data_IF_932374618902
#
_entry.id   IF_932374618902
#
_cell.length_a   1.000
_cell.length_b   1.000
_cell.length_c   1.000
_cell.angle_alpha   90.00
_cell.angle_beta   90.00
_cell.angle_gamma   90.00
#
_symmetry.space_group_name_H-M   'P 1'
#
loop_
_entity.id
_entity.type
_entity.pdbx_description
1 polymer ?
#
# COMPACT_ATOMS: atom_id res chain seq x y z
N UNK A 1 14.32 17.13 -20.92
CA UNK A 1 12.93 17.25 -20.31
C UNK A 1 13.04 17.77 -19.40
N UNK A 2 12.23 18.48 -18.74
CA UNK A 2 12.05 19.15 -17.60
C UNK A 2 11.12 18.10 -16.54
N UNK A 3 11.51 17.34 -16.04
CA UNK A 3 10.71 16.35 -15.41
C UNK A 3 9.20 16.85 -14.69
N UNK A 4 9.32 18.42 -14.23
CA UNK A 4 7.91 19.23 -13.80
C UNK A 4 7.09 19.35 -14.85
N UNK A 5 7.99 19.93 -16.08
CA UNK A 5 6.65 20.46 -17.02
C UNK A 5 6.68 18.28 -17.60
N UNK A 6 7.08 17.54 -17.74
CA UNK A 6 6.81 16.29 -18.00
C UNK A 6 5.64 16.38 -17.17
N UNK A 7 5.60 16.13 -15.94
CA UNK A 7 4.42 16.02 -14.79
C UNK A 7 3.18 16.89 -14.82
N UNK A 8 3.43 17.92 -15.35
CA UNK A 8 2.17 19.44 -15.61
C UNK A 8 1.33 18.38 -16.94
N UNK A 9 2.29 18.02 -17.88
CA UNK A 9 1.62 17.34 -19.27
C UNK A 9 0.79 16.72 -18.69
N UNK A 10 1.56 15.05 -18.24
CA UNK A 10 0.73 14.26 -17.60
C UNK A 10 -0.87 14.81 -17.31
N UNK A 11 -0.88 15.65 -16.00
CA UNK A 11 -1.77 16.20 -15.73
C UNK A 11 -3.21 16.61 -16.77
N UNK A 12 -2.70 17.43 -17.70
CA UNK A 12 -3.20 17.68 -18.56
C UNK A 12 -4.14 16.98 -19.30
N UNK A 13 -3.62 15.48 -20.04
CA UNK A 13 -3.57 14.67 -20.86
C UNK A 13 -4.99 13.82 -20.00
N UNK A 14 -4.68 13.35 -18.59
CA UNK A 14 -5.55 13.06 -17.99
C UNK A 14 -7.10 13.69 -17.66
N UNK A 15 -6.87 14.94 -17.47
CA UNK A 15 -7.83 15.83 -17.35
C UNK A 15 -8.67 15.96 -18.34
N UNK A 16 -8.33 15.60 -19.87
CA UNK A 16 -8.97 15.58 -21.05
C UNK A 16 -9.51 14.52 -21.38
N UNK A 17 -9.86 13.25 -20.80
CA UNK A 17 -10.15 12.17 -20.33
C UNK A 17 -11.64 12.03 -20.64
N UNK A 18 -12.36 11.49 -21.67
CA UNK A 18 -13.67 11.38 -21.41
C UNK A 18 -13.91 10.05 -21.36
N UNK A 19 -13.14 8.80 -21.33
CA UNK A 19 -13.42 7.54 -20.78
C UNK A 19 -13.23 6.88 -19.71
N UNK A 20 -14.29 6.66 -18.72
CA UNK A 20 -14.08 6.27 -17.82
C UNK A 20 -13.25 4.52 -17.36
N UNK A 21 -13.13 4.17 -18.25
CA UNK A 21 -12.75 2.79 -18.46
C UNK A 21 -11.32 3.29 -18.30
N UNK A 22 -10.87 3.89 -19.19
CA UNK A 22 -9.64 4.32 -19.14
C UNK A 22 -8.73 4.85 -18.35
N UNK A 23 -9.65 5.61 -17.28
CA UNK A 23 -8.90 6.54 -15.90
C UNK A 23 -8.84 5.15 -14.97
N UNK A 24 -9.51 4.52 -14.76
CA UNK A 24 -9.99 3.29 -14.20
C UNK A 24 -8.67 2.54 -13.88
N UNK A 25 -7.92 2.18 -15.25
CA UNK A 25 -7.03 1.36 -15.59
C UNK A 25 -5.35 2.11 -15.26
N UNK A 26 -5.69 3.44 -15.40
CA UNK A 26 -4.58 4.06 -15.21
C UNK A 26 -4.62 4.52 -13.46
N UNK A 27 -5.45 4.50 -13.33
CA UNK A 27 -5.48 4.43 -11.92
C UNK A 27 -4.97 3.26 -10.98
N UNK A 28 -5.46 1.85 -11.93
CA UNK A 28 -4.60 1.01 -11.33
C UNK A 28 -3.05 0.77 -11.11
N UNK A 29 -2.95 1.16 -12.50
CA UNK A 29 -1.48 1.60 -12.51
C UNK A 29 -0.80 2.25 -11.95
N UNK A 30 -1.48 3.23 -11.51
CA UNK A 30 -0.54 4.55 -10.84
C UNK A 30 -0.57 3.92 -9.38
N UNK A 31 -1.22 3.43 -9.01
CA UNK A 31 -1.66 2.58 -7.20
C UNK A 31 -0.58 1.02 -7.45
N UNK A 32 -0.40 0.34 -8.53
CA UNK A 32 0.35 -0.14 -8.66
C UNK A 32 2.33 -0.17 -8.56
N UNK A 33 2.60 0.85 -8.89
CA UNK A 33 3.51 1.78 -8.99
C UNK A 33 4.18 2.36 -8.04
N UNK A 34 3.20 2.60 -6.80
CA UNK A 34 3.23 2.98 -5.31
C UNK A 34 4.03 1.48 -5.00
N UNK A 35 5.54 2.03 -3.91
CA UNK A 35 5.75 0.67 -3.58
C UNK A 35 5.18 -0.48 -2.84
N UNK A 36 5.20 -1.14 -2.58
CA UNK A 36 4.17 -1.98 -1.05
C UNK A 36 5.00 -1.54 -0.14
N UNK A 37 3.79 -0.84 0.40
CA UNK A 37 3.90 -0.22 1.85
C UNK A 37 5.45 -1.48 2.85
N UNK A 38 5.34 -3.21 2.89
CA UNK A 38 5.86 -3.69 3.02
C UNK A 38 7.54 -3.20 2.49
N UNK A 39 7.88 -2.55 1.28
CA UNK A 39 9.10 -1.87 0.72
C UNK A 39 9.62 -0.66 1.75
N UNK A 40 8.70 0.05 2.70
CA UNK A 40 8.63 1.24 2.90
C UNK A 40 8.91 0.78 5.09
N UNK A 41 9.05 -0.25 4.77
CA UNK A 41 9.22 -0.87 6.54
C UNK A 41 10.68 -1.09 6.31
N UNK A 42 11.15 -0.54 7.60
CA UNK A 42 12.64 -1.02 8.27
C UNK A 42 12.46 -2.64 8.61
N UNK A 43 14.05 -2.90 8.04
CA UNK A 43 14.22 -4.19 8.33
C UNK A 43 13.51 -4.85 9.38
N UNK A 44 14.09 -4.39 10.90
CA UNK A 44 13.31 -4.41 12.19
C UNK A 44 11.72 -4.75 12.18
N UNK A 45 10.89 -4.03 11.52
CA UNK A 45 10.00 -3.86 11.43
C UNK A 45 9.39 -5.49 10.39
N UNK A 46 10.00 -5.54 9.16
CA UNK A 46 9.71 -6.70 8.72
C UNK A 46 9.97 -8.02 9.30
N UNK A 47 11.00 -7.73 10.40
CA UNK A 47 11.41 -9.13 11.05
C UNK A 47 10.27 -9.50 11.95
N UNK A 48 10.00 -8.27 12.87
CA UNK A 48 8.63 -8.22 14.06
C UNK A 48 7.48 -8.63 13.25
N UNK A 49 7.27 -8.66 11.73
CA UNK A 49 5.51 -8.90 11.23
C UNK A 49 5.92 -10.07 11.33
N UNK A 50 7.05 -10.58 10.22
CA UNK A 50 7.09 -12.18 9.94
C UNK A 50 7.38 -12.96 11.36
N UNK A 51 8.28 -12.88 12.44
CA UNK A 51 7.60 -13.35 13.82
C UNK A 51 6.67 -13.44 14.07
N UNK A 52 5.60 -12.39 13.82
CA UNK A 52 4.31 -12.38 14.73
C UNK A 52 3.45 -13.48 13.88
N UNK A 53 3.75 -13.50 12.23
CA UNK A 53 2.98 -14.08 11.20
C UNK A 53 3.43 -15.76 11.90
N UNK A 54 4.77 -15.77 12.33
CA UNK A 54 5.13 -17.43 12.47
C UNK A 54 4.73 -17.85 13.86
N UNK A 55 4.29 -17.17 14.73
CA UNK A 55 3.75 -17.15 16.11
C UNK A 55 1.84 -17.65 16.16
N UNK A 56 1.37 -16.69 15.18
CA UNK A 56 0.62 -17.35 14.93
C UNK A 56 -0.11 -18.86 14.45
N UNK A 57 1.15 -18.69 13.20
CA UNK A 57 0.95 -20.34 13.14
C UNK A 57 1.31 -21.40 13.02
N UNK A 58 2.14 -21.07 14.17
CA UNK A 58 2.39 -21.66 15.25
C UNK A 58 1.08 -21.95 16.57
N UNK A 59 -0.29 -21.37 16.33
CA UNK A 59 -1.13 -21.08 17.17
C UNK A 59 -0.80 -20.40 18.82
N UNK A 60 -0.07 -19.78 18.61
CA UNK A 60 0.09 -18.11 19.04
C UNK A 60 -0.78 -17.47 19.25
N UNK A 61 -1.85 -17.22 19.36
CA UNK A 61 -2.81 -16.46 19.01
C UNK A 61 -3.83 -15.95 19.84
N UNK A 62 -4.58 -14.90 20.25
CA UNK A 62 -5.78 -14.41 20.83
C UNK A 62 -6.61 -13.67 20.14
N UNK A 63 -7.86 -14.09 20.54
CA UNK A 63 -8.97 -13.20 20.13
C UNK A 63 -8.31 -11.78 20.40
N UNK A 64 -8.72 -10.76 19.16
CA UNK A 64 -8.30 -9.20 19.29
C UNK A 64 -9.13 -8.64 19.90
N UNK A 65 -10.63 -9.38 20.26
CA UNK A 65 -11.05 -8.90 21.43
C UNK A 65 -11.17 -8.68 22.67
N UNK A 66 -10.58 -10.35 22.80
CA UNK A 66 -9.87 -10.22 23.99
C UNK A 66 -8.83 -9.95 24.56
N UNK A 67 -7.58 -9.81 23.50
CA UNK A 67 -6.86 -8.63 24.06
C UNK A 67 -6.98 -7.18 24.33
N UNK A 68 -8.01 -6.67 23.28
CA UNK A 68 -8.66 -5.12 23.91
C UNK A 68 -9.06 -5.44 25.33
N UNK A 69 -9.25 -6.00 26.09
CA UNK A 69 -10.35 -6.31 27.03
C UNK A 69 -9.18 -6.43 28.28
N UNK A 70 -7.51 -6.57 27.97
CA UNK A 70 -6.31 -6.40 28.86
C UNK A 70 -5.67 -5.29 29.47
N UNK A 71 -6.09 -4.77 27.71
CA UNK A 71 -5.00 -3.49 28.16
C UNK A 71 -6.52 -1.88 27.93
N UNK A 72 -7.18 -2.64 27.79
CA UNK A 72 -8.56 -1.24 28.26
C UNK A 72 -8.68 -1.23 29.90
#
# INVERSE_FOLDING_TARGET
>A
MDIQSSKLELVKIILNIENDKFIEKITEFIQKEKADFWDELSIAQQEEIEKGISELNKGKRVEFKDFLKKIS
#
